data_IF_842551093059
#
_entry.id   IF_842551093059
#
_cell.length_a   1.000
_cell.length_b   1.000
_cell.length_c   1.000
_cell.angle_alpha   90.00
_cell.angle_beta   90.00
_cell.angle_gamma   90.00
#
_symmetry.space_group_name_H-M   'P 1'
#
loop_
_entity.id
_entity.type
_entity.pdbx_description
1 polymer ?
#
# COMPACT_ATOMS: atom_id res chain seq x y z
N UNK A 1 40.33 -34.11 35.03
CA UNK A 1 38.78 -33.76 34.23
C UNK A 1 38.36 -32.22 34.46
N UNK A 2 39.43 -31.55 33.25
CA UNK A 2 38.96 -29.73 33.34
C UNK A 2 37.80 -29.57 33.09
N UNK A 3 36.92 -28.77 33.93
CA UNK A 3 35.99 -28.12 33.78
C UNK A 3 35.89 -27.13 32.61
N UNK A 4 35.27 -27.64 31.71
CA UNK A 4 35.35 -26.84 30.16
C UNK A 4 34.43 -25.41 30.75
N UNK A 5 35.47 -24.17 30.82
CA UNK A 5 34.27 -23.28 31.50
C UNK A 5 33.65 -22.79 29.61
N UNK A 6 32.19 -23.19 30.24
CA UNK A 6 31.64 -22.61 29.11
C UNK A 6 31.65 -21.21 29.17
N UNK A 7 31.82 -20.12 28.04
CA UNK A 7 32.12 -19.07 27.62
C UNK A 7 30.82 -18.33 28.17
N UNK A 8 30.97 -17.33 29.13
CA UNK A 8 29.66 -16.54 29.21
C UNK A 8 28.38 -16.18 28.01
N UNK A 9 27.50 -16.26 27.84
CA UNK A 9 26.99 -16.16 26.48
C UNK A 9 26.77 -14.44 26.28
N UNK A 10 27.07 -13.65 25.58
CA UNK A 10 26.94 -12.87 25.47
C UNK A 10 25.61 -12.60 25.09
N UNK A 11 24.65 -11.39 25.54
CA UNK A 11 23.45 -11.26 25.60
C UNK A 11 22.98 -10.70 24.11
N UNK A 12 22.39 -10.98 23.33
CA UNK A 12 22.14 -11.16 21.91
C UNK A 12 21.48 -9.36 21.30
N UNK A 13 20.86 -9.46 22.78
CA UNK A 13 20.62 -7.85 22.67
C UNK A 13 21.36 -7.02 22.91
N UNK A 14 22.69 -7.43 23.53
CA UNK A 14 22.95 -5.78 23.93
C UNK A 14 24.37 -5.40 22.43
N UNK A 15 24.16 -6.07 21.28
CA UNK A 15 24.76 -6.21 20.37
C UNK A 15 23.98 -5.03 19.21
N UNK A 16 22.56 -4.89 19.72
CA UNK A 16 21.34 -4.25 18.43
C UNK A 16 21.45 -2.79 18.98
N UNK A 17 21.17 -2.17 17.93
CA UNK A 17 21.19 -0.99 17.43
C UNK A 17 19.41 -0.58 17.16
N UNK A 18 18.54 0.49 17.74
CA UNK A 18 17.30 0.99 17.23
C UNK A 18 17.62 1.79 15.64
N UNK A 19 17.10 1.54 14.77
CA UNK A 19 16.46 2.37 14.12
C UNK A 19 15.10 2.93 14.06
N UNK A 20 14.78 3.93 13.42
CA UNK A 20 13.82 4.84 13.61
C UNK A 20 13.40 4.87 11.63
N UNK A 21 12.32 4.25 12.30
CA UNK A 21 11.20 4.20 10.11
C UNK A 21 10.53 5.16 10.08
N UNK A 22 11.17 5.92 8.97
CA UNK A 22 10.41 7.30 8.22
C UNK A 22 9.58 6.93 6.98
N UNK A 23 8.95 7.54 7.26
CA UNK A 23 7.68 7.15 5.94
C UNK A 23 8.03 8.16 4.73
N UNK A 24 7.82 7.65 3.52
CA UNK A 24 8.47 8.66 2.62
C UNK A 24 7.66 9.83 3.12
N UNK A 25 8.52 10.84 2.28
CA UNK A 25 8.29 12.26 1.79
C UNK A 25 6.57 12.22 1.61
N UNK A 26 5.52 12.00 0.83
CA UNK A 26 4.35 12.04 0.64
C UNK A 26 3.40 11.54 1.68
N UNK A 27 4.16 10.74 2.75
CA UNK A 27 3.02 10.93 3.84
C UNK A 27 3.67 12.21 5.07
N UNK A 28 4.88 12.91 4.50
CA UNK A 28 4.89 13.95 5.57
C UNK A 28 6.12 13.30 6.64
N UNK A 29 7.10 12.70 6.02
CA UNK A 29 8.46 11.77 6.98
C UNK A 29 7.58 11.63 8.72
N UNK A 30 6.48 10.64 8.29
CA UNK A 30 5.91 10.67 9.70
C UNK A 30 6.77 9.19 9.87
N UNK A 31 6.93 9.37 11.25
CA UNK A 31 7.77 8.56 12.13
C UNK A 31 6.91 6.93 12.42
N UNK A 32 7.30 5.77 11.53
CA UNK A 32 6.56 4.33 11.26
C UNK A 32 6.59 3.74 12.52
N UNK A 33 7.85 3.68 12.96
CA UNK A 33 8.21 2.98 14.28
C UNK A 33 9.61 3.15 14.59
N UNK A 34 9.90 1.58 15.87
CA UNK A 34 11.20 1.49 15.44
C UNK A 34 11.84 -0.12 15.25
N UNK A 35 13.05 -0.54 14.58
CA UNK A 35 13.47 -1.55 14.57
C UNK A 35 14.38 -2.02 14.96
N UNK A 36 14.79 -3.18 15.54
CA UNK A 36 16.32 -3.46 16.21
C UNK A 36 16.95 -4.18 15.12
N UNK A 37 18.34 -3.61 14.84
CA UNK A 37 18.95 -5.26 13.93
C UNK A 37 20.58 -4.75 14.75
N UNK A 38 21.50 -5.74 13.96
CA UNK A 38 22.92 -5.70 14.73
C UNK A 38 23.27 -4.55 13.50
N UNK A 39 23.18 -4.99 11.87
CA UNK A 39 23.63 -4.36 11.09
C UNK A 39 22.57 -3.50 10.18
N UNK A 40 23.42 -2.19 9.60
CA UNK A 40 22.39 -1.60 8.71
C UNK A 40 22.25 -2.61 7.64
N UNK A 41 22.50 -3.27 6.87
CA UNK A 41 22.36 -4.43 5.72
C UNK A 41 21.13 -5.31 6.19
N UNK A 42 21.05 -5.26 7.60
CA UNK A 42 20.15 -6.43 7.73
C UNK A 42 18.61 -5.60 7.69
N UNK A 43 18.71 -4.40 7.95
CA UNK A 43 17.43 -3.34 8.06
C UNK A 43 16.42 -3.52 6.65
N UNK A 44 17.66 -3.10 5.50
CA UNK A 44 17.03 -3.01 3.68
C UNK A 44 16.45 -4.30 3.79
N UNK A 45 15.13 -4.09 3.35
CA UNK A 45 14.54 -4.97 2.18
C UNK A 45 13.32 -5.45 3.71
N UNK A 46 13.77 -5.16 4.81
CA UNK A 46 12.09 -5.54 5.87
C UNK A 46 11.43 -4.75 5.22
N UNK A 47 10.18 -5.47 5.24
CA UNK A 47 8.50 -4.63 5.76
C UNK A 47 7.91 -4.14 6.88
N UNK A 48 7.46 -3.19 7.08
CA UNK A 48 6.83 -3.14 8.04
C UNK A 48 5.04 -2.36 7.59
N UNK A 49 4.40 -2.92 8.42
CA UNK A 49 2.80 -2.50 8.37
C UNK A 49 2.46 -1.65 10.01
N UNK A 50 1.59 -0.38 8.91
CA UNK A 50 1.42 0.39 9.63
C UNK A 50 -0.14 0.81 9.09
N UNK A 51 -0.96 1.13 10.28
CA UNK A 51 -2.57 1.95 9.87
C UNK A 51 -2.43 3.15 9.20
N UNK A 52 -3.43 3.61 8.10
CA UNK A 52 -2.95 5.31 7.73
C UNK A 52 -3.36 5.90 8.55
N UNK A 53 -4.62 5.72 9.85
CA UNK A 53 -4.66 6.55 10.97
C UNK A 53 -3.46 6.87 12.17
N UNK A 54 -2.65 6.10 12.10
CA UNK A 54 -1.13 6.23 13.33
C UNK A 54 -0.43 7.26 11.93
N UNK A 55 -0.22 6.89 10.68
CA UNK A 55 0.35 7.99 9.98
C UNK A 55 -0.07 9.25 10.15
N UNK A 56 -1.91 9.64 9.72
CA UNK A 56 -2.04 11.02 9.59
C UNK A 56 -2.33 11.75 10.82
N UNK A 57 -2.25 10.87 11.42
CA UNK A 57 -3.20 11.23 13.16
C UNK A 57 -5.24 11.35 13.21
N UNK A 58 -5.41 11.29 11.89
CA UNK A 58 -6.56 11.10 11.67
C UNK A 58 -7.47 9.80 12.04
N UNK A 59 -8.01 9.84 13.34
CA UNK A 59 -9.14 8.60 13.46
C UNK A 59 -10.68 8.39 12.99
N UNK A 60 -10.14 9.44 11.63
CA UNK A 60 -11.99 9.15 10.85
C UNK A 60 -12.01 7.55 11.08
N UNK A 61 -13.38 7.50 10.61
CA UNK A 61 -14.37 6.22 10.85
C UNK A 61 -13.71 5.30 9.12
N UNK A 62 -13.12 5.67 8.58
CA UNK A 62 -12.53 5.06 7.19
C UNK A 62 -10.97 5.07 7.41
N UNK A 63 -10.00 5.29 8.47
CA UNK A 63 -9.00 5.59 8.21
C UNK A 63 -8.13 4.05 8.94
N UNK A 64 -8.76 3.59 10.02
CA UNK A 64 -8.08 2.02 10.65
C UNK A 64 -8.39 1.32 10.04
N UNK A 65 -9.17 0.87 8.89
CA UNK A 65 -9.36 -0.01 7.95
C UNK A 65 -8.26 -0.35 6.94
N UNK A 66 -7.65 0.71 6.59
CA UNK A 66 -6.44 0.84 5.54
C UNK A 66 -5.01 0.88 6.62
N UNK A 67 -4.48 -0.60 5.68
CA UNK A 67 -2.97 -1.01 6.51
C UNK A 67 -1.98 -0.80 4.97
N UNK A 68 -0.82 0.54 5.51
CA UNK A 68 -0.21 0.61 4.26
C UNK A 68 1.01 -0.38 4.89
N UNK A 69 2.12 -1.24 4.01
CA UNK A 69 3.36 -2.15 3.89
C UNK A 69 3.89 -1.33 3.47
N UNK A 70 5.22 -0.83 4.18
CA UNK A 70 6.25 0.11 3.92
C UNK A 70 7.97 -0.70 3.52
N UNK A 71 7.99 -0.82 3.20
CA UNK A 71 9.72 -1.71 2.43
C UNK A 71 10.97 -0.74 2.96
N UNK A 72 11.90 -0.88 3.42
CA UNK A 72 12.88 -0.06 3.75
C UNK A 72 13.79 0.25 2.47
N UNK A 73 14.11 0.80 1.95
CA UNK A 73 15.18 1.06 1.16
C UNK A 73 16.65 1.53 1.42
N UNK A 74 16.52 2.36 2.05
CA UNK A 74 18.18 2.97 2.71
C UNK A 74 18.09 3.39 3.77
N UNK A 75 19.02 3.19 4.21
CA UNK A 75 19.28 3.89 5.84
C UNK A 75 20.68 4.74 5.70
N UNK A 76 20.34 5.80 6.89
CA UNK A 76 21.54 6.73 6.46
C UNK A 76 21.54 6.82 8.38
N UNK A 77 22.43 6.41 8.67
CA UNK A 77 22.61 6.63 10.27
C UNK A 77 21.68 5.53 11.09
N UNK A 78 21.32 6.45 11.95
CA UNK A 78 19.86 5.16 12.85
C UNK A 78 18.66 5.66 12.20
N UNK A 79 18.44 6.54 10.95
CA UNK A 79 17.12 6.89 10.48
C UNK A 79 16.78 5.77 8.95
N UNK A 80 15.98 4.80 8.81
CA UNK A 80 15.95 3.97 8.13
C UNK A 80 14.70 4.27 7.08
N UNK A 81 15.21 5.25 5.42
CA UNK A 81 13.89 5.33 4.78
C UNK A 81 13.04 4.29 4.25
N UNK A 82 11.58 4.35 3.98
CA UNK A 82 10.82 3.54 3.64
C UNK A 82 10.05 3.91 2.25
N UNK A 83 10.16 3.08 1.41
CA UNK A 83 9.12 3.04 0.01
C UNK A 83 7.76 2.23 0.59
N UNK A 84 6.59 3.02 -0.20
CA UNK A 84 5.79 2.00 -0.05
C UNK A 84 5.93 1.21 -0.94
N UNK A 85 5.24 -0.22 -0.70
CA UNK A 85 4.97 -2.29 -0.97
C UNK A 85 3.91 -2.55 -1.49
N UNK A 86 2.93 -2.17 -0.66
CA UNK A 86 1.50 -2.97 -0.64
C UNK A 86 0.63 -2.09 0.06
N UNK A 87 -0.26 -1.96 0.03
CA UNK A 87 -2.29 -1.55 0.29
C UNK A 87 -2.89 -2.07 0.64
N UNK A 88 -3.51 -2.54 1.45
CA UNK A 88 -4.37 -3.67 1.92
C UNK A 88 -5.34 -2.93 3.33
N UNK A 89 -6.86 -3.56 2.86
CA UNK A 89 -8.13 -3.19 3.83
C UNK A 89 -7.56 -4.30 4.56
N UNK A 90 -8.13 -4.24 5.81
CA UNK A 90 -8.16 -4.98 7.25
C UNK A 90 -9.57 -6.14 6.71
N UNK A 91 -8.89 -7.35 7.04
CA UNK A 91 -9.82 -8.60 6.68
C UNK A 91 -11.10 -7.93 7.27
N UNK A 92 -10.98 -7.78 8.74
CA UNK A 92 -12.14 -7.53 9.37
C UNK A 92 -13.36 -6.65 8.42
N UNK A 93 -13.32 -5.39 8.12
CA UNK A 93 -13.72 -5.01 7.42
C UNK A 93 -14.59 -5.65 6.03
N UNK A 94 -13.60 -5.85 5.17
CA UNK A 94 -14.43 -6.73 4.40
C UNK A 94 -15.26 -7.70 4.51
N UNK A 95 -14.76 -8.56 5.29
CA UNK A 95 -15.77 -9.37 5.82
C UNK A 95 -16.85 -8.93 6.69
N UNK A 96 -16.95 -7.49 7.32
CA UNK A 96 -18.40 -6.73 7.61
C UNK A 96 -19.26 -6.52 6.55
N UNK A 97 -18.39 -6.49 5.41
CA UNK A 97 -19.23 -5.62 3.99
C UNK A 97 -19.78 -7.20 3.73
N UNK A 98 -19.36 -8.38 3.46
CA UNK A 98 -19.61 -9.61 2.86
C UNK A 98 -21.27 -9.81 3.77
N UNK A 99 -21.85 -9.70 2.81
CA UNK A 99 -23.42 -10.54 3.52
C UNK A 99 -23.67 -11.75 3.12
N UNK A 100 -24.42 -12.55 3.80
CA UNK A 100 -25.44 -13.75 3.07
C UNK A 100 -26.42 -13.03 1.74
N UNK A 101 -27.58 -13.92 0.87
CA UNK A 101 -27.57 -13.01 -0.31
C UNK A 101 -27.60 -12.64 -1.10
N UNK A 102 -26.07 -11.71 -0.53
CA UNK A 102 -25.65 -10.76 -1.69
C UNK A 102 -24.72 -11.27 -2.68
N UNK A 103 -23.88 -10.30 -3.96
CA UNK A 103 -22.86 -10.84 -4.19
C UNK A 103 -21.50 -9.82 -4.31
N UNK A 104 -20.36 -10.57 -4.29
CA UNK A 104 -18.91 -9.90 -3.62
C UNK A 104 -18.59 -10.17 -5.59
N UNK A 105 -18.26 -8.81 -5.90
CA UNK A 105 -17.87 -8.75 -7.17
C UNK A 105 -16.27 -8.73 -6.86
N UNK A 106 -15.41 -8.95 -7.56
CA UNK A 106 -13.90 -8.90 -7.17
C UNK A 106 -13.53 -9.11 -8.74
N UNK A 107 -12.59 -7.99 -8.93
CA UNK A 107 -11.65 -7.38 -10.34
C UNK A 107 -10.05 -7.10 -9.75
N UNK A 108 -9.47 -7.72 -10.73
CA UNK A 108 -7.62 -7.82 -10.32
C UNK A 108 -7.18 -7.08 -12.08
N UNK A 109 -6.61 -6.01 -11.69
CA UNK A 109 -5.99 -5.14 -12.83
C UNK A 109 -4.32 -4.49 -12.48
N UNK A 110 -3.65 -5.23 -13.72
CA UNK A 110 -2.33 -4.66 -13.69
C UNK A 110 -2.60 -3.45 -14.59
N UNK A 111 -1.99 -2.37 -14.01
CA UNK A 111 -2.16 -1.26 -14.57
C UNK A 111 -0.78 -0.21 -14.60
N UNK A 112 0.08 0.76 -15.69
CA UNK A 112 0.95 0.87 -15.57
C UNK A 112 0.90 2.50 -15.36
N UNK A 113 1.46 3.25 -14.37
CA UNK A 113 1.43 4.51 -14.08
C UNK A 113 1.88 5.28 -14.89
N UNK A 114 1.38 6.71 -15.78
CA UNK A 114 2.41 7.54 -15.85
C UNK A 114 3.30 7.54 -15.65
N UNK A 115 3.99 7.51 -14.76
CA UNK A 115 5.56 7.22 -14.13
C UNK A 115 5.98 6.05 -14.54
N UNK A 116 5.76 5.14 -14.66
CA UNK A 116 6.44 4.05 -15.44
C UNK A 116 6.36 2.69 -14.23
N UNK A 117 5.56 3.10 -13.74
CA UNK A 117 5.26 1.98 -12.45
C UNK A 117 4.44 0.97 -12.57
N UNK A 118 4.38 -0.23 -12.14
CA UNK A 118 3.55 -1.18 -12.59
C UNK A 118 2.60 -1.95 -10.98
N UNK A 119 1.37 -1.21 -11.09
CA UNK A 119 1.09 -1.78 -10.00
C UNK A 119 -0.39 -2.87 -10.69
N UNK A 120 -0.70 -3.79 -9.28
CA UNK A 120 -1.79 -4.87 -9.01
C UNK A 120 -2.83 -4.21 -8.62
N UNK A 121 -3.97 -3.64 -8.67
CA UNK A 121 -5.29 -3.12 -8.31
C UNK A 121 -6.18 -4.24 -8.48
N UNK A 122 -6.01 -4.72 -7.25
CA UNK A 122 -7.99 -5.84 -6.66
C UNK A 122 -8.89 -5.14 -6.16
N UNK A 123 -9.70 -4.36 -6.87
CA UNK A 123 -11.11 -3.97 -6.26
C UNK A 123 -12.32 -4.74 -6.43
N UNK A 124 -12.91 -4.01 -5.49
CA UNK A 124 -14.24 -4.87 -4.94
C UNK A 124 -15.38 -3.95 -4.61
N UNK A 125 -16.56 -4.71 -5.11
CA UNK A 125 -17.85 -3.85 -5.18
C UNK A 125 -18.86 -4.92 -4.11
N UNK A 126 -19.54 -4.54 -3.76
CA UNK A 126 -20.71 -5.07 -3.00
C UNK A 126 -22.17 -5.15 -3.49
N UNK A 127 -23.25 -5.88 -3.88
CA UNK A 127 -24.36 -5.73 -4.29
C UNK A 127 -24.99 -5.63 -3.18
N UNK A 128 -26.47 -4.83 -3.45
CA UNK A 128 -27.49 -5.14 -2.49
C UNK A 128 -28.43 -6.42 -2.78
N UNK A 129 -28.42 -6.76 -3.68
CA UNK A 129 -29.03 -8.24 -3.90
C UNK A 129 -28.10 -9.22 -4.53
N UNK A 130 -28.83 -10.02 -4.95
CA UNK A 130 -27.74 -11.22 -5.63
C UNK A 130 -28.10 -10.65 -7.06
N UNK A 131 -26.65 -10.65 -8.30
CA UNK A 131 -26.57 -10.41 -9.19
C UNK A 131 -26.49 -11.31 -10.23
N UNK A 132 -26.71 -11.31 -11.03
CA UNK A 132 -26.35 -12.07 -12.70
C UNK A 132 -25.30 -12.47 -13.37
N UNK A 133 -25.24 -13.14 -13.23
CA UNK A 133 -23.64 -13.24 -14.12
C UNK A 133 -23.11 -12.19 -15.32
N UNK A 134 -23.58 -11.98 -16.38
CA UNK A 134 -23.98 -10.93 -17.40
C UNK A 134 -23.52 -9.71 -16.41
N UNK A 135 -24.58 -9.08 -15.77
CA UNK A 135 -24.28 -7.86 -14.65
C UNK A 135 -22.82 -8.15 -14.16
N UNK A 136 -22.58 -9.02 -13.20
CA UNK A 136 -21.37 -8.87 -13.03
C UNK A 136 -20.04 -8.69 -13.84
N UNK A 137 -20.04 -9.54 -15.04
CA UNK A 137 -19.40 -9.21 -15.79
C UNK A 137 -19.30 -8.00 -16.69
N UNK A 138 -20.28 -7.02 -16.59
CA UNK A 138 -20.34 -5.81 -16.61
C UNK A 138 -20.11 -4.88 -15.82
N UNK A 139 -19.94 -4.86 -14.89
CA UNK A 139 -19.50 -4.33 -13.41
C UNK A 139 -18.02 -4.32 -13.48
N UNK A 140 -17.59 -5.56 -13.55
CA UNK A 140 -15.76 -5.99 -14.37
C UNK A 140 -15.22 -4.65 -14.90
N UNK A 141 -16.06 -4.82 -15.83
CA UNK A 141 -15.26 -4.56 -17.43
C UNK A 141 -15.34 -2.74 -16.85
N UNK A 142 -16.43 -2.04 -16.21
CA UNK A 142 -16.51 -0.64 -15.85
C UNK A 142 -15.21 -0.68 -14.74
N UNK A 143 -15.12 -1.49 -14.27
CA UNK A 143 -13.83 -1.07 -12.69
C UNK A 143 -12.72 -1.43 -13.63
N UNK A 144 -12.57 -1.80 -14.46
CA UNK A 144 -11.31 -1.91 -15.61
C UNK A 144 -11.07 -1.04 -16.44
N UNK A 145 -12.42 -0.55 -17.24
CA UNK A 145 -11.94 0.89 -17.71
C UNK A 145 -11.39 2.24 -16.81
N UNK A 146 -12.31 2.28 -15.79
CA UNK A 146 -12.38 3.69 -14.49
C UNK A 146 -10.81 3.56 -13.88
N UNK A 147 -9.87 2.48 -13.78
CA UNK A 147 -8.93 2.26 -13.09
C UNK A 147 -7.66 2.22 -14.06
N UNK A 148 -8.04 1.68 -15.27
CA UNK A 148 -7.11 1.85 -15.72
C UNK A 148 -6.95 3.33 -16.78
N UNK A 149 -8.11 4.04 -16.65
CA UNK A 149 -7.95 5.32 -17.20
C UNK A 149 -6.98 6.46 -16.33
N UNK A 150 -7.93 5.72 -14.66
CA UNK A 150 -7.18 6.77 -14.07
C UNK A 150 -5.84 6.75 -13.27
N UNK A 151 -5.10 5.46 -13.81
CA UNK A 151 -3.51 4.86 -13.71
C UNK A 151 -2.82 5.45 -15.13
N UNK A 152 -3.09 5.71 -15.79
CA UNK A 152 -2.91 6.25 -17.13
C UNK A 152 -3.09 7.82 -17.27
N UNK A 153 -3.55 8.45 -16.40
CA UNK A 153 -3.64 9.98 -16.54
C UNK A 153 -2.47 10.34 -15.50
N UNK A 154 -2.78 9.95 -14.34
CA UNK A 154 -1.87 10.19 -13.12
C UNK A 154 -0.52 9.23 -12.79
N UNK A 155 0.54 10.23 -12.02
CA UNK A 155 1.61 10.36 -11.11
C UNK A 155 1.19 9.09 -10.42
N UNK A 156 2.41 8.37 -9.69
CA UNK A 156 2.05 7.38 -8.82
C UNK A 156 1.36 7.91 -7.59
N UNK A 157 2.78 8.66 -7.25
CA UNK A 157 2.08 9.27 -5.94
C UNK A 157 0.38 9.90 -5.65
N UNK A 158 -0.27 10.38 -6.68
CA UNK A 158 -1.45 11.07 -6.82
C UNK A 158 -2.72 9.96 -6.70
N UNK A 159 -1.88 8.64 -7.56
CA UNK A 159 -2.78 7.85 -7.60
C UNK A 159 -2.87 7.25 -6.40
N UNK A 160 -2.16 6.64 -5.64
CA UNK A 160 -1.97 6.19 -4.32
C UNK A 160 -2.82 7.19 -3.49
N UNK A 161 -2.71 8.28 -3.65
CA UNK A 161 -3.66 9.24 -2.92
C UNK A 161 -5.26 9.20 -2.89
N UNK A 162 -5.49 9.24 -4.31
CA UNK A 162 -7.19 9.18 -5.28
C UNK A 162 -7.43 7.84 -4.73
N UNK A 163 -6.69 6.93 -4.62
CA UNK A 163 -6.97 5.10 -4.49
C UNK A 163 -7.38 5.38 -2.70
N UNK A 164 -6.68 5.64 -1.66
CA UNK A 164 -6.86 5.89 -0.17
C UNK A 164 -7.82 6.84 0.07
N UNK A 165 -8.01 7.83 -0.55
CA UNK A 165 -8.79 8.63 -0.52
C UNK A 165 -10.33 8.48 -0.88
N UNK A 166 -10.45 7.66 -1.84
CA UNK A 166 -11.90 7.24 -1.87
C UNK A 166 -12.54 7.80 -3.21
N UNK A 167 -11.50 8.70 -4.35
CA UNK A 167 -12.19 8.80 -5.45
C UNK A 167 -12.87 7.87 -6.15
N UNK A 168 -11.51 6.85 -6.34
CA UNK A 168 -11.88 6.05 -7.35
C UNK A 168 -12.77 5.04 -7.25
N UNK A 169 -13.05 4.84 -5.63
CA UNK A 169 -14.47 3.85 -5.44
C UNK A 169 -15.07 4.56 -6.16
N UNK A 170 -15.61 5.69 -5.39
CA UNK A 170 -16.86 6.68 -5.62
C UNK A 170 -17.20 6.92 -6.89
N UNK A 171 -16.01 7.23 -8.03
CA UNK A 171 -16.27 6.88 -9.65
C UNK A 171 -16.51 5.53 -10.08
N UNK A 172 -16.24 4.11 -9.74
CA UNK A 172 -16.51 3.64 -10.01
C UNK A 172 -18.25 2.89 -9.67
N UNK A 173 -18.17 3.65 -8.17
CA UNK A 173 -19.62 3.54 -7.77
C UNK A 173 -20.84 4.44 -8.61
N UNK A 174 -20.74 5.41 -9.11
CA UNK A 174 -21.47 6.33 -9.98
C UNK A 174 -21.68 5.62 -11.18
N UNK A 175 -20.34 4.74 -12.00
CA UNK A 175 -21.10 4.43 -12.95
C UNK A 175 -21.49 2.67 -13.10
N UNK A 176 -21.41 2.13 -11.92
CA UNK A 176 -21.69 1.07 -12.06
C UNK A 176 -22.92 0.47 -11.43
N UNK A 177 -23.61 2.41 -10.65
CA UNK A 177 -25.14 2.05 -10.29
C UNK A 177 -25.92 2.17 -11.25
N UNK A 178 -25.64 2.26 -12.71
CA UNK A 178 -26.32 2.70 -13.70
C UNK A 178 -26.59 0.91 -14.50
N UNK A 179 -25.95 -0.13 -14.21
CA UNK A 179 -26.26 -1.38 -13.62
C UNK A 179 -27.04 -1.89 -12.95
N UNK A 180 -26.44 -1.70 -11.80
CA UNK A 180 -27.23 -2.32 -11.20
C UNK A 180 -26.83 -1.97 -9.53
N UNK A 181 -27.68 -1.81 -8.55
CA UNK A 181 -27.63 -1.31 -6.88
C UNK A 181 -26.56 -1.81 -6.49
N UNK A 182 -25.55 -1.15 -5.90
CA UNK A 182 -24.44 -1.18 -5.33
C UNK A 182 -24.62 -0.95 -4.22
N UNK A 183 -24.24 -1.58 -3.35
CA UNK A 183 -24.34 -0.98 -1.48
C UNK A 183 -22.63 -0.33 -1.04
N UNK A 184 -21.86 -0.80 -1.98
CA UNK A 184 -20.41 0.04 -1.43
C UNK A 184 -19.28 -0.74 -2.00
N UNK A 185 -18.04 0.10 -2.83
CA UNK A 185 -17.34 -0.30 -4.00
C UNK A 185 -16.03 0.17 -3.23
N UNK A 186 -15.25 -0.80 -2.95
CA UNK A 186 -13.72 -0.25 -2.42
C UNK A 186 -12.28 -1.07 -2.87
N UNK A 187 -11.27 -0.41 -3.13
CA UNK A 187 -10.07 -0.85 -3.41
C UNK A 187 -9.39 -1.91 -2.22
N UNK A 188 -9.54 -3.34 -2.72
CA UNK A 188 -9.11 -4.31 -1.33
C UNK A 188 -7.50 -4.10 -0.97
N UNK A 189 -6.83 -4.00 -2.36
CA UNK A 189 -5.39 -3.92 -2.90
C UNK A 189 -4.72 -3.64 -3.35
N UNK A 190 -3.34 -2.65 -3.43
CA UNK A 190 -2.53 -2.48 -4.25
C UNK A 190 -1.16 -3.34 -4.22
N UNK A 191 -1.03 -3.65 -4.77
CA UNK A 191 0.26 -4.59 -4.71
C UNK A 191 1.26 -3.52 -6.11
N UNK A 192 2.64 -3.40 -5.45
CA UNK A 192 3.67 -3.05 -6.59
C UNK A 192 4.49 -4.14 -6.71
N UNK A 193 4.43 -4.17 -8.40
CA UNK A 193 5.07 -5.43 -8.94
C UNK A 193 6.35 -4.84 -9.67
N UNK A 194 6.19 -3.70 -10.24
CA UNK A 194 7.38 -2.99 -10.46
C UNK A 194 8.24 -1.79 -10.63
N UNK A 195 9.05 -1.53 -9.45
CA UNK A 195 9.54 -0.08 -9.83
C UNK A 195 10.24 0.46 -11.53
N UNK A 196 9.90 1.37 -11.69
CA UNK A 196 10.72 1.94 -13.17
C UNK A 196 12.79 1.85 -12.48
N UNK A 197 13.01 1.36 -13.16
CA UNK A 197 14.21 1.64 -13.16
C UNK A 197 14.43 3.00 -13.04
N UNK A 198 14.83 3.66 -12.29
CA UNK A 198 15.05 5.43 -12.52
C UNK A 198 16.53 4.97 -12.88
N UNK A 199 16.67 5.74 -14.37
CA UNK A 199 17.96 5.99 -14.68
C UNK A 199 18.28 7.25 -13.91
N UNK A 200 19.70 6.86 -13.88
CA UNK A 200 19.80 7.77 -12.24
C UNK A 200 20.25 9.81 -12.80
N UNK A 201 19.76 9.68 -13.93
CA UNK A 201 19.66 11.39 -14.32
C UNK A 201 18.97 12.07 -13.79
N UNK A 202 18.03 11.89 -13.67
CA UNK A 202 16.85 12.91 -13.51
C UNK A 202 17.15 13.36 -11.86
N UNK A 203 17.81 12.93 -10.85
CA UNK A 203 18.75 13.18 -9.47
C UNK A 203 20.22 13.78 -10.26
N UNK A 204 20.86 13.66 -10.57
CA UNK A 204 22.16 14.38 -10.65
C UNK A 204 21.64 15.62 -11.83
N UNK A 205 20.35 15.89 -12.55
CA UNK A 205 20.04 16.95 -13.18
C UNK A 205 19.35 17.98 -12.06
N UNK A 206 18.15 17.71 -11.32
CA UNK A 206 17.73 18.68 -10.24
C UNK A 206 19.09 19.03 -8.99
N UNK A 207 20.48 18.24 -9.27
CA UNK A 207 21.35 18.83 -8.40
C UNK A 207 22.03 19.89 -8.99
N UNK A 208 22.16 19.66 -10.43
CA UNK A 208 23.64 20.78 -11.14
C UNK A 208 22.40 21.75 -11.66
N UNK A 209 20.81 22.01 -11.71
CA UNK A 209 20.49 23.02 -11.46
C UNK A 209 20.10 23.52 -10.26
N UNK A 210 20.37 23.72 -9.45
CA UNK A 210 20.75 24.82 -7.81
C UNK A 210 22.16 25.02 -7.69
N UNK A 211 23.02 24.74 -8.44
CA UNK A 211 24.56 24.78 -8.70
C UNK A 211 24.82 26.16 -9.56
#
# INVERSE_FOLDING_TARGET
>A
MARKRRARVKDKWASKKWFTLIAPEYFGYAEVGYTPADSEEKVIGRTVEITLAELTNDYSNQNPYKKLKFKVYKVAGENAYTKFHEFELMRDYLNSLTRRRTSKIEDIVDVTTADGYKLRVKSVAFTVKRCQSSQKRAIRKIMREIVTNTASKEKFVQFLQEAVLGKIPAEIYKNAKKIYPLRRVEIRKIELLSEPKVVEEKVAEAAEAVA
#
